data_IF_959282591514
#
_entry.id   IF_959282591514
#
_cell.length_a   1.000
_cell.length_b   1.000
_cell.length_c   1.000
_cell.angle_alpha   90.00
_cell.angle_beta   90.00
_cell.angle_gamma   90.00
#
_symmetry.space_group_name_H-M   'P 1'
#
loop_
_entity.id
_entity.type
_entity.pdbx_description
1 polymer ?
#
# COMPACT_ATOMS: atom_id res chain seq x y z
N UNK A 1 10.16 -24.53 0.48
CA UNK A 1 9.12 -25.26 0.83
C UNK A 1 8.40 -23.93 0.58
N UNK A 2 6.70 -23.84 -0.44
CA UNK A 2 5.81 -23.15 -0.44
C UNK A 2 4.18 -23.35 0.69
N UNK A 3 4.15 -22.26 1.16
CA UNK A 3 3.10 -22.63 2.12
C UNK A 3 2.54 -21.08 2.83
N UNK A 4 1.28 -21.13 3.22
CA UNK A 4 0.49 -19.63 3.52
C UNK A 4 0.75 -19.66 5.34
N UNK A 5 1.12 -18.48 5.44
CA UNK A 5 1.92 -18.09 6.94
C UNK A 5 2.63 -19.30 7.12
N UNK A 6 3.69 -20.03 6.89
CA UNK A 6 4.37 -20.90 6.87
C UNK A 6 5.24 -20.20 7.71
N UNK A 7 5.87 -19.43 7.68
CA UNK A 7 7.52 -18.71 8.42
C UNK A 7 7.04 -18.98 9.57
N UNK A 8 6.13 -18.04 10.21
CA UNK A 8 5.71 -18.21 11.65
C UNK A 8 4.71 -19.49 11.98
N UNK A 9 4.23 -19.86 11.29
CA UNK A 9 3.32 -21.17 12.14
C UNK A 9 3.96 -22.52 11.42
N UNK A 10 4.04 -23.13 10.51
CA UNK A 10 4.40 -24.37 10.29
C UNK A 10 5.44 -24.49 10.69
N UNK A 11 6.48 -23.69 10.35
CA UNK A 11 8.44 -24.15 10.41
C UNK A 11 8.80 -24.31 11.73
N UNK A 12 7.89 -24.07 12.53
CA UNK A 12 8.30 -24.24 13.92
C UNK A 12 8.12 -26.12 14.26
N UNK A 13 7.25 -26.40 13.84
CA UNK A 13 6.91 -27.58 14.13
C UNK A 13 7.52 -28.47 12.91
N UNK A 14 7.82 -28.30 11.25
CA UNK A 14 8.36 -29.13 9.88
C UNK A 14 9.63 -29.66 10.18
N UNK A 15 10.83 -28.27 10.47
CA UNK A 15 12.05 -28.80 10.29
C UNK A 15 13.00 -28.52 11.14
N UNK A 16 12.54 -28.52 12.44
CA UNK A 16 13.57 -28.05 13.63
C UNK A 16 15.18 -27.40 13.48
N UNK A 17 15.83 -27.88 13.97
CA UNK A 17 17.17 -27.54 13.44
C UNK A 17 17.54 -27.32 11.59
N UNK A 18 17.26 -28.41 11.12
CA UNK A 18 17.13 -27.74 9.66
C UNK A 18 16.35 -26.76 8.83
N UNK A 19 15.81 -25.89 9.25
CA UNK A 19 14.69 -24.87 8.76
C UNK A 19 15.94 -23.80 7.67
N UNK A 20 17.11 -23.94 8.28
CA UNK A 20 18.24 -22.84 7.35
C UNK A 20 18.38 -23.77 6.00
N UNK A 21 18.59 -24.90 5.78
CA UNK A 21 18.47 -25.11 4.60
C UNK A 21 17.81 -25.68 3.24
N UNK A 22 16.31 -24.55 3.54
CA UNK A 22 15.67 -24.51 2.52
C UNK A 22 15.21 -23.08 1.99
N UNK A 23 14.75 -22.99 0.92
CA UNK A 23 14.24 -21.54 0.59
C UNK A 23 12.67 -21.51 0.90
N UNK A 24 12.08 -20.71 1.63
CA UNK A 24 10.99 -20.40 2.50
C UNK A 24 10.05 -19.53 1.36
N UNK A 25 8.68 -19.87 1.07
CA UNK A 25 7.99 -18.77 0.41
C UNK A 25 6.76 -18.76 0.89
N UNK A 26 6.10 -17.81 1.68
CA UNK A 26 5.18 -17.15 2.53
C UNK A 26 3.99 -16.41 1.20
N UNK A 27 3.19 -17.29 0.64
CA UNK A 27 2.13 -16.33 0.25
C UNK A 27 1.50 -15.46 1.22
N UNK A 28 1.19 -15.52 1.96
CA UNK A 28 0.77 -14.47 2.79
C UNK A 28 1.12 -12.91 2.97
N UNK A 29 2.60 -13.32 2.91
CA UNK A 29 3.00 -11.57 3.02
C UNK A 29 3.34 -11.35 1.45
N UNK A 30 3.09 -12.28 0.23
CA UNK A 30 3.01 -11.72 -1.59
C UNK A 30 1.69 -11.08 -1.63
N UNK A 31 0.76 -11.71 -1.30
CA UNK A 31 -0.57 -11.73 -1.71
C UNK A 31 -1.19 -10.30 -1.33
N UNK A 32 -0.80 -9.80 -0.13
CA UNK A 32 -1.22 -8.25 -0.43
C UNK A 32 -0.39 -7.23 -1.04
N UNK A 33 1.03 -7.35 -1.31
CA UNK A 33 2.10 -6.75 -2.42
C UNK A 33 1.27 -6.95 -3.91
N UNK A 34 0.70 -8.60 -3.94
CA UNK A 34 0.74 -8.41 -5.65
C UNK A 34 -0.95 -7.93 -5.38
N UNK A 35 -1.67 -8.24 -4.75
CA UNK A 35 -3.34 -8.08 -4.88
C UNK A 35 -3.83 -7.09 -4.09
N UNK A 36 -2.99 -5.98 -3.95
CA UNK A 36 -3.87 -4.74 -2.95
C UNK A 36 -4.96 -4.38 -2.45
N UNK A 37 -5.54 -4.41 -4.17
CA UNK A 37 -7.34 -4.26 -3.83
C UNK A 37 -8.39 -5.55 -3.46
N UNK A 38 -7.49 -7.07 -2.91
CA UNK A 38 -8.83 -7.38 -2.13
C UNK A 38 -8.23 -7.48 -0.90
N UNK A 39 -9.31 -7.02 -0.05
CA UNK A 39 -9.37 -6.88 1.60
C UNK A 39 -8.90 -8.14 2.43
N UNK A 40 -9.21 -9.34 2.06
CA UNK A 40 -9.04 -10.15 2.52
C UNK A 40 -7.75 -11.12 1.71
N UNK A 41 -6.70 -11.53 2.52
CA UNK A 41 -5.30 -12.58 2.20
C UNK A 41 -4.87 -13.65 3.13
N UNK A 42 -6.40 -14.13 3.72
CA UNK A 42 -6.47 -15.82 4.61
C UNK A 42 -6.80 -16.58 2.88
N UNK A 43 -6.37 -17.61 3.61
CA UNK A 43 -6.98 -18.58 2.09
C UNK A 43 -8.35 -19.21 2.91
N UNK A 44 -9.58 -18.97 1.57
CA UNK A 44 -10.70 -19.42 1.90
C UNK A 44 -10.63 -20.42 2.16
N UNK A 45 -11.52 -20.32 3.46
CA UNK A 45 -12.14 -22.02 3.51
C UNK A 45 -13.46 -22.17 3.25
N UNK A 46 -13.62 -22.43 2.03
CA UNK A 46 -14.37 -22.80 1.54
C UNK A 46 -15.85 -23.83 2.15
N UNK A 47 -16.67 -23.89 2.42
CA UNK A 47 -17.97 -24.50 2.96
C UNK A 47 -17.38 -24.94 4.41
N UNK A 48 -17.70 -24.45 5.32
CA UNK A 48 -18.13 -24.15 6.93
C UNK A 48 -19.53 -25.33 6.69
N UNK A 49 -20.28 -25.46 5.84
CA UNK A 49 -21.13 -26.34 5.44
C UNK A 49 -21.15 -27.81 5.56
N UNK A 50 -20.29 -28.15 4.98
CA UNK A 50 -19.99 -29.61 4.57
C UNK A 50 -18.96 -30.00 5.84
N UNK A 51 -18.86 -30.72 6.80
CA UNK A 51 -18.46 -31.19 8.03
C UNK A 51 -17.43 -32.14 7.84
N UNK A 52 -17.33 -32.97 6.94
CA UNK A 52 -16.43 -33.48 6.16
C UNK A 52 -15.03 -32.94 5.22
N UNK A 53 -15.04 -32.02 4.66
CA UNK A 53 -13.74 -31.10 4.76
C UNK A 53 -13.55 -30.43 5.39
N UNK A 54 -14.05 -29.98 6.83
CA UNK A 54 -13.26 -29.01 7.50
C UNK A 54 -12.14 -29.35 7.81
N UNK A 55 -10.99 -29.02 7.59
CA UNK A 55 -9.88 -29.51 8.15
C UNK A 55 -8.86 -30.22 7.26
N UNK A 56 -9.17 -30.49 6.62
CA UNK A 56 -8.34 -31.41 5.52
C UNK A 56 -7.01 -30.81 4.49
N UNK A 57 -5.81 -31.04 5.26
CA UNK A 57 -4.13 -30.42 5.19
C UNK A 57 -4.03 -30.53 3.46
N UNK A 58 -4.77 -31.52 2.90
CA UNK A 58 -4.44 -31.56 1.77
C UNK A 58 -5.48 -30.68 0.73
N UNK A 59 -5.82 -29.94 1.28
CA UNK A 59 -7.06 -28.93 0.48
C UNK A 59 -6.30 -27.71 0.66
N UNK A 60 -6.01 -27.43 1.88
CA UNK A 60 -4.91 -25.65 2.52
C UNK A 60 -3.55 -26.17 1.33
N UNK A 61 -3.26 -27.15 1.32
CA UNK A 61 -1.79 -27.00 0.45
C UNK A 61 -2.21 -26.51 -0.85
N UNK A 62 -3.60 -27.36 -1.56
CA UNK A 62 -3.42 -27.33 -2.39
C UNK A 62 -4.16 -25.52 -3.32
N UNK A 63 -4.73 -25.08 -2.03
CA UNK A 63 -5.18 -23.52 -2.29
C UNK A 63 -3.97 -22.90 -2.29
N UNK A 64 -3.06 -22.89 -1.32
CA UNK A 64 -1.82 -22.73 -1.02
C UNK A 64 -0.94 -22.33 -2.42
N UNK A 65 -0.92 -24.02 -3.00
CA UNK A 65 0.23 -23.77 -4.10
C UNK A 65 -0.61 -23.13 -5.12
N UNK A 66 -2.18 -23.06 -5.29
CA UNK A 66 -2.84 -22.03 -6.38
C UNK A 66 -3.12 -20.71 -6.59
N UNK A 67 -2.75 -20.48 -5.08
CA UNK A 67 -2.75 -18.87 -4.76
C UNK A 67 -0.47 -18.55 -5.23
N UNK A 68 0.17 -19.40 -4.99
CA UNK A 68 1.46 -19.03 -5.44
C UNK A 68 1.41 -19.36 -7.28
N UNK A 69 0.83 -19.64 -7.43
CA UNK A 69 0.34 -19.67 -8.90
C UNK A 69 0.06 -18.36 -9.47
N UNK A 70 -0.95 -17.72 -8.82
CA UNK A 70 -1.47 -16.78 -8.95
C UNK A 70 -0.89 -15.39 -8.72
N UNK A 71 -0.02 -15.93 -7.95
CA UNK A 71 1.41 -14.45 -7.51
C UNK A 71 2.22 -14.60 -8.47
N UNK A 72 2.97 -15.64 -8.70
CA UNK A 72 4.00 -16.01 -9.92
C UNK A 72 3.33 -15.51 -10.90
N UNK A 73 2.05 -15.57 -11.90
CA UNK A 73 1.75 -14.90 -12.61
C UNK A 73 1.61 -13.55 -12.50
N UNK A 74 0.93 -12.91 -11.21
CA UNK A 74 0.77 -11.63 -11.49
C UNK A 74 2.15 -10.82 -11.15
N UNK A 75 3.27 -11.32 -9.97
CA UNK A 75 4.42 -10.84 -10.92
C UNK A 75 4.99 -11.27 -12.06
N UNK A 76 4.95 -12.33 -12.64
CA UNK A 76 5.27 -12.12 -13.94
C UNK A 76 4.37 -10.59 -15.00
N UNK A 77 3.20 -10.29 -14.50
CA UNK A 77 2.88 -9.29 -15.19
C UNK A 77 3.41 -7.78 -14.76
N UNK A 78 4.05 -7.53 -13.97
CA UNK A 78 4.87 -6.27 -13.36
C UNK A 78 5.57 -5.78 -14.34
N UNK A 79 5.99 -4.53 -14.56
CA UNK A 79 6.80 -3.90 -15.24
C UNK A 79 8.45 -4.22 -14.94
N UNK A 80 9.37 -4.25 -15.51
CA UNK A 80 10.70 -4.56 -14.98
C UNK A 80 10.82 -4.03 -13.88
N UNK A 81 10.41 -2.03 -13.79
CA UNK A 81 10.98 -1.28 -13.23
C UNK A 81 9.78 -1.81 -11.46
N UNK A 82 9.15 -1.90 -11.22
CA UNK A 82 7.69 -2.50 -10.79
C UNK A 82 8.60 -3.84 -10.21
N UNK A 83 9.19 -4.78 -10.83
CA UNK A 83 9.97 -5.95 -10.11
C UNK A 83 11.09 -5.54 -9.42
N UNK A 84 11.84 -5.02 -9.93
CA UNK A 84 13.31 -4.13 -9.55
C UNK A 84 12.86 -3.65 -7.96
N UNK A 85 11.88 -2.53 -7.97
CA UNK A 85 11.32 -1.83 -6.69
C UNK A 85 11.05 -2.96 -5.85
N UNK A 86 10.22 -3.69 -6.02
CA UNK A 86 10.11 -4.67 -5.14
C UNK A 86 11.21 -5.19 -4.65
N UNK A 87 11.99 -6.57 -5.63
CA UNK A 87 13.16 -6.76 -5.18
C UNK A 87 14.24 -6.31 -3.84
N UNK A 88 14.31 -5.03 -4.73
CA UNK A 88 15.38 -4.19 -3.66
C UNK A 88 15.11 -3.49 -2.40
N UNK A 89 13.26 -3.37 -2.00
CA UNK A 89 12.86 -3.31 -0.72
C UNK A 89 13.10 -4.51 -0.37
N UNK A 90 12.92 -5.78 -0.31
CA UNK A 90 12.32 -6.75 0.11
C UNK A 90 13.13 -7.80 0.06
N UNK A 91 13.95 -7.98 -1.20
CA UNK A 91 15.13 -9.46 -0.92
C UNK A 91 15.60 -9.97 0.32
N UNK A 92 15.96 -8.73 1.27
CA UNK A 92 16.80 -8.99 2.70
C UNK A 92 16.14 -9.11 3.55
N UNK A 93 14.24 -8.89 3.50
CA UNK A 93 13.23 -9.13 4.60
C UNK A 93 13.29 -11.02 4.39
N UNK A 94 13.68 -10.73 5.52
CA UNK A 94 12.85 -12.91 6.14
C UNK A 94 11.91 -13.37 5.03
N UNK A 95 10.79 -12.38 5.41
CA UNK A 95 9.04 -13.13 4.79
C UNK A 95 8.72 -12.95 3.24
N UNK A 96 10.06 -12.39 2.47
CA UNK A 96 9.82 -12.21 1.49
C UNK A 96 10.93 -13.20 0.73
N UNK A 97 12.24 -12.68 1.09
CA UNK A 97 13.61 -13.43 0.80
C UNK A 97 13.15 -14.87 -0.18
N UNK A 98 12.26 -15.64 0.21
CA UNK A 98 12.09 -16.86 -0.63
C UNK A 98 11.75 -17.08 -1.86
N UNK A 99 10.77 -15.65 -1.93
CA UNK A 99 9.99 -15.91 -3.25
C UNK A 99 10.93 -14.86 -3.83
N UNK A 100 12.12 -13.92 -3.77
CA UNK A 100 12.83 -12.47 -4.16
C UNK A 100 13.78 -14.15 -5.05
N UNK A 101 13.99 -14.72 -4.05
CA UNK A 101 14.98 -15.57 -4.95
C UNK A 101 14.79 -16.35 -5.76
N UNK A 102 13.17 -17.10 -5.48
CA UNK A 102 12.91 -18.05 -6.48
C UNK A 102 12.93 -17.16 -8.01
N UNK A 103 11.92 -16.08 -8.24
CA UNK A 103 11.84 -15.22 -8.86
C UNK A 103 13.07 -14.90 -9.70
N UNK A 104 14.22 -15.18 -8.87
CA UNK A 104 15.60 -14.59 -9.56
C UNK A 104 15.19 -13.06 -9.73
N UNK A 105 14.84 -12.42 -9.03
CA UNK A 105 14.75 -10.92 -9.58
C UNK A 105 15.72 -9.97 -9.32
N UNK A 106 15.80 -8.70 -10.28
CA UNK A 106 16.87 -8.07 -10.47
C UNK A 106 16.70 -7.10 -9.35
N UNK A 107 18.14 -6.59 -8.66
CA UNK A 107 17.86 -5.50 -7.87
C UNK A 107 18.74 -4.53 -8.01
N UNK A 108 18.62 -3.30 -7.64
CA UNK A 108 19.57 -2.10 -8.00
C UNK A 108 20.20 -1.72 -6.58
N UNK A 109 21.10 -0.68 -6.61
CA UNK A 109 21.47 0.33 -5.72
C UNK A 109 20.61 0.99 -5.05
N UNK A 110 20.16 1.54 -3.87
CA UNK A 110 20.04 1.85 -3.00
C UNK A 110 19.67 3.33 -3.30
N UNK A 111 20.85 4.06 -3.48
CA UNK A 111 20.82 5.40 -4.28
C UNK A 111 19.83 5.54 -5.50
N UNK A 112 20.01 4.56 -6.40
CA UNK A 112 19.28 4.72 -8.22
C UNK A 112 17.74 4.15 -7.70
N UNK A 113 17.38 3.53 -6.27
CA UNK A 113 15.70 3.03 -6.38
C UNK A 113 15.30 4.29 -6.48
N UNK A 114 15.48 5.42 -5.11
CA UNK A 114 14.49 6.43 -5.11
C UNK A 114 14.31 7.26 -6.55
N UNK A 115 15.15 7.09 -7.15
CA UNK A 115 15.21 7.66 -9.00
C UNK A 115 14.48 7.01 -9.44
N UNK A 116 14.57 5.90 -9.11
CA UNK A 116 13.55 4.83 -10.03
C UNK A 116 12.04 4.90 -9.76
N UNK A 117 11.54 4.82 -8.42
CA UNK A 117 10.15 5.14 -7.79
C UNK A 117 9.88 6.27 -8.40
N UNK A 118 10.76 7.75 -8.41
CA UNK A 118 10.17 8.60 -8.68
C UNK A 118 9.69 9.01 -10.06
N UNK A 119 10.54 8.02 -10.48
CA UNK A 119 10.02 7.65 -12.54
C UNK A 119 9.21 7.03 -11.98
N UNK A 120 8.66 5.47 -12.21
CA UNK A 120 7.51 4.54 -12.12
C UNK A 120 6.39 5.48 -11.42
N UNK A 121 6.42 6.27 -10.47
CA UNK A 121 5.14 6.63 -9.65
C UNK A 121 5.33 8.44 -9.80
N UNK A 122 5.43 8.77 -11.07
CA UNK A 122 5.94 10.33 -11.67
C UNK A 122 4.41 10.91 -11.71
N UNK A 123 3.69 11.75 -11.06
CA UNK A 123 2.37 12.51 -11.00
C UNK A 123 1.69 11.59 -10.29
N UNK A 124 1.74 10.23 -9.33
CA UNK A 124 1.18 10.07 -8.29
C UNK A 124 2.05 9.91 -6.74
N UNK A 125 2.55 10.58 -6.40
CA UNK A 125 3.53 10.56 -5.24
C UNK A 125 4.18 12.30 -5.80
N UNK A 126 4.25 12.75 -4.28
CA UNK A 126 5.14 13.99 -4.42
C UNK A 126 6.42 13.79 -4.86
N UNK A 127 7.28 14.79 -5.37
CA UNK A 127 8.41 15.10 -6.40
C UNK A 127 9.15 14.68 -5.25
N UNK A 128 8.85 15.59 -4.04
CA UNK A 128 9.98 15.93 -2.96
C UNK A 128 9.91 14.97 -1.77
N UNK A 129 9.05 14.43 -1.78
CA UNK A 129 9.48 12.87 -1.20
C UNK A 129 10.23 12.92 -0.77
N UNK A 130 10.63 12.54 1.33
CA UNK A 130 12.31 11.58 1.16
C UNK A 130 11.65 10.67 1.50
N UNK A 131 12.17 9.63 0.21
CA UNK A 131 12.28 8.40 -0.09
C UNK A 131 13.51 7.76 0.69
N UNK A 132 14.41 8.57 0.91
CA UNK A 132 15.64 7.71 1.27
C UNK A 132 15.61 7.51 2.48
N UNK A 133 14.74 8.83 3.23
CA UNK A 133 14.64 8.00 4.52
C UNK A 133 13.92 6.77 4.90
N UNK A 134 12.47 7.01 3.78
CA UNK A 134 11.94 5.99 3.87
C UNK A 134 12.42 4.69 3.39
N UNK A 135 13.07 4.41 2.38
CA UNK A 135 13.76 3.34 1.85
C UNK A 135 14.42 2.75 2.94
N UNK A 136 15.48 3.35 3.87
CA UNK A 136 16.28 2.62 4.93
C UNK A 136 15.33 2.41 6.09
N UNK A 137 14.65 3.18 6.59
CA UNK A 137 13.88 2.94 8.16
C UNK A 137 13.00 1.98 7.54
N UNK A 138 12.04 2.12 6.64
CA UNK A 138 10.67 1.42 6.23
C UNK A 138 10.57 0.78 4.84
N UNK A 139 11.72 -0.21 4.34
CA UNK A 139 11.24 -0.50 3.23
C UNK A 139 9.82 -1.65 2.88
N UNK A 140 9.73 -1.95 3.76
CA UNK A 140 8.22 -3.57 3.50
C UNK A 140 7.18 -2.35 3.84
N UNK A 141 7.32 -1.27 4.42
CA UNK A 141 5.87 -0.09 4.37
C UNK A 141 5.69 0.50 3.17
N UNK A 142 7.11 0.97 2.83
CA UNK A 142 7.25 1.46 1.30
C UNK A 142 6.49 0.87 0.34
N UNK A 143 7.14 -0.60 0.13
CA UNK A 143 6.62 -1.66 -0.84
C UNK A 143 5.07 -1.80 -0.95
N UNK A 144 4.46 -1.86 0.51
CA UNK A 144 2.86 -2.11 0.64
C UNK A 144 2.45 -0.88 0.21
N UNK A 145 3.05 0.59 0.62
CA UNK A 145 2.32 1.76 0.29
C UNK A 145 2.18 1.95 -1.27
N UNK A 146 3.76 1.61 -1.95
CA UNK A 146 3.56 1.50 -3.68
C UNK A 146 2.88 0.69 -4.30
N UNK A 147 2.00 -0.33 -3.56
CA UNK A 147 1.98 -1.27 -3.72
C UNK A 147 -0.17 -0.49 -3.91
N UNK A 148 -0.32 -0.24 -3.11
CA UNK A 148 -1.71 0.50 -2.69
C UNK A 148 -2.02 1.41 -3.21
N UNK A 149 -0.62 2.59 -3.61
CA UNK A 149 -0.80 3.71 -4.74
C UNK A 149 -0.89 3.37 -6.30
N UNK A 150 -0.22 1.87 -6.82
CA UNK A 150 -0.45 1.77 -8.09
C UNK A 150 -1.82 1.14 -8.37
N UNK A 151 -2.83 1.26 -7.96
CA UNK A 151 -4.19 0.66 -8.01
C UNK A 151 -4.87 1.71 -8.34
N UNK A 152 -5.59 1.38 -9.57
CA UNK A 152 -6.48 2.18 -10.71
C UNK A 152 -8.00 2.75 -9.74
N UNK A 153 -8.36 1.89 -8.49
CA UNK A 153 -9.82 2.30 -8.02
C UNK A 153 -9.27 3.30 -6.72
N UNK A 154 -10.03 3.84 -7.08
CA UNK A 154 -9.63 5.36 -5.52
C UNK A 154 -10.47 5.01 -4.46
N UNK A 155 -10.98 3.62 -3.93
CA UNK A 155 -11.35 3.00 -3.37
C UNK A 155 -10.45 1.69 -2.37
N UNK A 156 -9.18 1.61 -2.72
CA UNK A 156 -8.30 0.65 -2.03
C UNK A 156 -8.22 1.00 -0.72
N UNK A 157 -8.91 0.37 0.03
CA UNK A 157 -8.36 0.14 1.71
C UNK A 157 -7.59 -0.53 1.84
N UNK A 158 -6.22 0.14 2.68
CA UNK A 158 -5.66 -0.62 3.41
C UNK A 158 -6.12 -2.31 3.87
N UNK A 159 -5.62 -3.23 3.16
CA UNK A 159 -6.04 -4.70 3.92
C UNK A 159 -5.69 -4.95 5.45
N UNK A 160 -6.61 -5.35 6.40
CA UNK A 160 -6.74 -4.98 7.86
C UNK A 160 -5.19 -5.88 8.19
N UNK A 161 -5.56 -6.44 7.34
CA UNK A 161 -3.92 -7.55 7.70
C UNK A 161 -2.25 -6.66 7.81
N UNK A 162 -2.45 -6.12 6.59
CA UNK A 162 -1.45 -4.90 6.37
C UNK A 162 -1.16 -4.15 7.75
N UNK A 163 -2.52 -3.65 7.82
CA UNK A 163 -2.52 -2.37 9.24
C UNK A 163 -1.96 -3.54 10.52
N UNK A 164 -2.49 -4.22 10.92
CA UNK A 164 -2.07 -4.96 11.78
C UNK A 164 -0.59 -5.39 11.68
N UNK A 165 0.61 -5.70 10.84
CA UNK A 165 1.60 -6.69 10.87
C UNK A 165 2.64 -5.15 10.57
N UNK A 166 1.97 -4.16 10.13
CA UNK A 166 2.62 -3.09 9.22
C UNK A 166 2.09 -1.79 8.83
N UNK A 167 1.66 -1.24 11.11
CA UNK A 167 0.86 -0.12 11.21
C UNK A 167 1.20 1.54 10.39
N UNK A 168 2.07 1.32 10.43
CA UNK A 168 2.94 2.80 9.53
C UNK A 168 2.72 2.56 7.96
N UNK A 169 2.17 1.73 7.08
CA UNK A 169 2.09 2.13 5.84
C UNK A 169 1.52 2.74 5.62
N UNK A 170 0.00 3.43 5.86
CA UNK A 170 -0.69 4.64 5.48
C UNK A 170 0.23 6.04 6.22
N UNK A 171 0.87 6.37 7.34
CA UNK A 171 1.62 6.70 7.65
C UNK A 171 2.91 7.40 5.91
N UNK A 172 3.19 6.51 5.40
CA UNK A 172 3.89 6.01 4.59
C UNK A 172 3.38 6.54 3.02
N UNK A 173 2.10 6.59 2.97
CA UNK A 173 1.25 6.46 2.04
C UNK A 173 1.04 8.25 2.40
N UNK A 174 0.57 8.38 3.31
CA UNK A 174 0.88 10.13 3.70
C UNK A 174 1.81 10.94 3.49
N UNK A 175 2.98 10.31 3.64
CA UNK A 175 4.14 10.91 3.37
C UNK A 175 4.33 11.30 1.37
N UNK A 176 4.23 10.01 1.23
CA UNK A 176 4.14 10.29 0.11
C UNK A 176 3.58 10.97 -1.01
N UNK A 177 2.07 11.18 -0.20
CA UNK A 177 0.55 11.70 -1.26
C UNK A 177 0.00 12.84 -0.80
N UNK A 178 0.10 13.06 0.59
CA UNK A 178 -1.18 13.39 1.33
C UNK A 178 -0.38 14.83 1.92
N UNK A 179 1.36 15.05 1.79
CA UNK A 179 2.26 15.95 2.42
C UNK A 179 2.61 16.61 1.44
N UNK A 180 2.21 18.08 1.47
CA UNK A 180 2.60 19.25 0.93
C UNK A 180 3.97 19.56 1.16
N UNK A 181 4.47 19.46 -0.10
CA UNK A 181 6.27 19.99 0.01
C UNK A 181 6.55 21.46 -0.37
N UNK A 182 7.01 22.13 0.94
CA UNK A 182 7.41 23.12 0.47
C UNK A 182 7.78 23.99 -0.44
N UNK A 183 8.36 23.45 -1.83
CA UNK A 183 9.04 23.58 -2.69
C UNK A 183 7.44 23.65 -4.23
N UNK A 184 6.46 22.79 -3.62
CA UNK A 184 5.43 23.22 -4.17
C UNK A 184 5.65 22.92 -5.99
N UNK A 185 5.76 21.52 -5.48
CA UNK A 185 6.06 20.31 -7.28
C UNK A 185 4.53 20.08 -7.51
N UNK A 186 4.34 19.90 -9.11
CA UNK A 186 3.44 19.68 -9.93
C UNK A 186 2.49 18.65 -8.87
N UNK A 187 2.67 17.96 -8.45
CA UNK A 187 2.02 16.82 -8.28
C UNK A 187 1.05 18.10 -6.15
N UNK A 188 1.52 18.02 -5.41
CA UNK A 188 1.15 18.49 -4.83
C UNK A 188 0.47 20.29 -4.90
N UNK A 189 1.03 21.25 -6.22
CA UNK A 189 -0.30 22.10 -6.98
C UNK A 189 -1.29 21.32 -7.50
N UNK A 190 -1.44 20.21 -8.37
CA UNK A 190 -2.84 19.77 -8.70
C UNK A 190 -3.41 18.71 -7.72
N UNK A 191 -3.18 18.13 -6.52
CA UNK A 191 -3.85 17.20 -5.79
C UNK A 191 -4.03 17.48 -4.63
N UNK A 192 -2.88 18.45 -4.41
CA UNK A 192 -3.54 19.24 -3.01
C UNK A 192 -3.98 20.65 -3.11
N UNK A 193 -4.51 21.08 -4.06
CA UNK A 193 -5.24 22.18 -4.00
C UNK A 193 -6.58 22.20 -3.97
N UNK A 194 -7.21 22.68 -3.50
CA UNK A 194 -8.68 22.84 -2.78
C UNK A 194 -9.82 23.08 -3.81
N UNK A 195 -9.49 24.48 -4.66
CA UNK A 195 -10.03 24.54 -5.37
C UNK A 195 -10.13 23.62 -6.37
N UNK A 196 -9.04 22.98 -7.28
CA UNK A 196 -9.04 21.74 -7.53
C UNK A 196 -9.86 20.62 -7.59
N UNK A 197 -9.64 19.97 -6.80
CA UNK A 197 -10.11 19.40 -6.02
C UNK A 197 -11.86 19.68 -5.72
N UNK A 198 -12.02 20.36 -4.94
CA UNK A 198 -13.64 21.09 -4.99
C UNK A 198 -14.29 20.89 -6.41
N UNK A 199 -13.76 21.26 -7.96
CA UNK A 199 -13.96 20.85 -9.04
C UNK A 199 -14.36 19.94 -9.29
N UNK A 200 -12.99 18.69 -9.18
CA UNK A 200 -12.70 17.55 -9.59
C UNK A 200 -13.94 16.49 -8.98
N UNK A 201 -13.96 16.52 -7.91
CA UNK A 201 -15.09 15.90 -6.67
C UNK A 201 -16.32 16.02 -6.99
N UNK A 202 -16.35 17.72 -6.30
CA UNK A 202 -18.09 18.02 -6.05
C UNK A 202 -18.64 18.43 -7.26
N UNK A 203 -17.47 18.56 -8.45
CA UNK A 203 -18.15 19.90 -9.59
C UNK A 203 -18.70 21.23 -9.53
N UNK A 204 -17.89 22.08 -8.08
CA UNK A 204 -18.36 22.91 -7.90
C UNK A 204 -17.29 24.10 -8.02
N UNK A 205 -17.21 25.52 -8.89
CA UNK A 205 -16.35 25.89 -8.89
C UNK A 205 -15.70 27.00 -8.13
N UNK A 206 -16.60 27.29 -7.04
CA UNK A 206 -16.16 28.27 -5.95
C UNK A 206 -16.53 27.31 -4.55
N UNK A 207 -16.14 27.55 -3.30
CA UNK A 207 -16.43 27.39 -2.13
C UNK A 207 -17.35 28.22 -1.74
N UNK A 208 -18.33 28.06 -0.54
CA UNK A 208 -19.41 28.68 -0.16
C UNK A 208 -18.73 29.77 0.73
N UNK A 209 -19.05 31.24 1.04
CA UNK A 209 -18.86 32.17 1.88
C UNK A 209 -19.72 32.31 2.93
N UNK A 210 -19.61 32.91 3.69
CA UNK A 210 -20.42 32.83 4.72
C UNK A 210 -19.99 34.44 5.04
N UNK A 211 -21.22 35.27 5.62
CA UNK A 211 -20.72 36.79 5.86
C UNK A 211 -19.62 37.60 4.72
N UNK A 212 -19.57 37.01 3.48
CA UNK A 212 -18.49 37.64 2.86
C UNK A 212 -17.21 37.29 3.26
N UNK A 213 -16.84 36.06 4.21
CA UNK A 213 -15.67 35.23 4.27
C UNK A 213 -15.93 34.21 3.73
N UNK A 214 -14.59 33.86 3.12
CA UNK A 214 -14.07 32.22 2.69
C UNK A 214 -14.04 31.20 3.69
N UNK A 215 -14.40 30.88 4.78
CA UNK A 215 -14.40 29.88 5.87
C UNK A 215 -14.40 28.55 5.37
N UNK A 216 -14.93 28.10 4.28
CA UNK A 216 -15.22 26.90 3.92
C UNK A 216 -14.15 26.68 3.24
N UNK A 217 -13.66 27.71 2.72
CA UNK A 217 -11.70 27.25 1.33
C UNK A 217 -10.74 27.51 2.75
N UNK A 218 -10.91 28.37 3.74
CA UNK A 218 -10.12 28.73 4.42
C UNK A 218 -10.02 27.22 5.52
N UNK A 219 -11.22 26.57 6.06
CA UNK A 219 -10.59 25.65 6.55
C UNK A 219 -10.50 24.27 6.10
N UNK A 220 -11.10 24.11 4.66
CA UNK A 220 -9.72 23.12 3.38
C UNK A 220 -8.51 23.54 3.09
N UNK A 221 -8.25 24.62 3.45
CA UNK A 221 -6.64 25.03 3.37
C UNK A 221 -5.78 24.32 4.53
N UNK A 222 -6.42 24.94 5.52
CA UNK A 222 -5.41 24.70 6.73
C UNK A 222 -5.58 23.13 7.19
N UNK A 223 -6.27 22.08 6.64
CA UNK A 223 -6.80 20.66 6.96
C UNK A 223 -5.58 19.96 6.11
N UNK A 224 -5.57 20.44 4.81
CA UNK A 224 -4.43 20.21 3.66
C UNK A 224 -2.93 20.11 4.02
N UNK A 225 -3.05 21.59 4.97
CA UNK A 225 -1.58 22.10 5.40
C UNK A 225 -1.13 21.65 7.11
N UNK A 226 -2.32 20.34 7.25
CA UNK A 226 -2.28 19.54 8.71
C UNK A 226 -2.18 20.18 9.47
N UNK A 227 -2.93 21.47 9.79
CA UNK A 227 -2.70 22.75 11.24
C UNK A 227 -4.51 22.12 11.64
N UNK A 228 -4.35 21.95 13.15
CA UNK A 228 -5.44 21.64 13.87
C UNK A 228 -6.51 22.84 13.57
N UNK A 229 -7.66 22.52 13.32
CA UNK A 229 -8.72 23.83 13.32
C UNK A 229 -9.95 22.98 13.81
N UNK A 230 -10.81 23.77 14.32
CA UNK A 230 -12.39 23.82 14.70
C UNK A 230 -13.16 24.73 13.66
N UNK A 231 -13.59 24.07 12.83
CA UNK A 231 -14.63 24.24 12.07
C UNK A 231 -16.26 24.64 12.26
N UNK A 232 -16.87 25.57 12.55
CA UNK A 232 -18.17 25.50 13.21
C UNK A 232 -19.11 26.26 11.74
N UNK A 233 -19.83 25.67 11.30
CA UNK A 233 -20.77 26.30 10.23
C UNK A 233 -22.17 26.04 10.51
N UNK A 234 -23.57 26.13 10.21
CA UNK A 234 -24.67 26.48 10.16
C UNK A 234 -25.12 24.71 9.46
N UNK A 235 -26.63 24.69 9.87
CA UNK A 235 -26.95 23.22 9.25
C UNK A 235 -27.12 23.56 8.00
N UNK A 236 -26.65 22.50 7.08
CA UNK A 236 -26.56 22.53 5.68
C UNK A 236 -25.23 23.55 5.27
N UNK A 237 -24.60 23.64 6.11
CA UNK A 237 -23.51 24.42 5.61
C UNK A 237 -22.41 24.13 4.74
N UNK A 238 -22.33 22.47 4.56
CA UNK A 238 -21.24 22.30 3.63
C UNK A 238 -20.33 21.74 5.00
N UNK A 239 -20.11 21.40 6.07
CA UNK A 239 -18.93 20.83 6.83
C UNK A 239 -18.05 19.76 6.22
N UNK A 240 -19.10 18.41 5.27
CA UNK A 240 -18.57 17.37 5.33
C UNK A 240 -17.50 17.30 3.86
N UNK A 241 -17.79 18.65 3.05
CA UNK A 241 -17.14 18.84 1.99
C UNK A 241 -15.67 19.18 2.31
N UNK A 242 -15.49 20.19 3.17
CA UNK A 242 -13.84 20.61 3.89
C UNK A 242 -13.19 19.66 4.75
N UNK A 243 -13.70 18.14 4.69
CA UNK A 243 -13.04 17.46 5.40
C UNK A 243 -12.67 15.77 4.23
N UNK A 244 -13.70 16.52 3.16
CA UNK A 244 -13.55 14.87 2.19
C UNK A 244 -12.69 15.61 0.78
N UNK A 245 -12.17 16.84 0.48
CA UNK A 245 -11.33 17.29 -0.47
C UNK A 245 -9.70 16.76 -0.36
#
# INVERSE_FOLDING_TARGET
ICGHNVIHHDMKYLLGDEKHKWILVDTLYMSPLLFPNRPYHHLLKDDKLISEQMNNPVNDCAKARDLMMDELAKWDSLTDEMKRIYATLLHDVKEFHGFMTMVNADICEKKELATLIQAVYHGQICQHADLETIIIQQPVELAFALALISTTEHNSITPPWVLYHYPNVETVVQRLRHSYCLKGCDYCKQFLNVNYNLKQIFGYDQFRTYDGEPLQENAAKAAVEGKSLLAIFPTGGGKSLTFQL
#
